data_IF_423007659306
#
_entry.id   IF_423007659306
#
_cell.length_a   1.000
_cell.length_b   1.000
_cell.length_c   1.000
_cell.angle_alpha   90.00
_cell.angle_beta   90.00
_cell.angle_gamma   90.00
#
_symmetry.space_group_name_H-M   'P 1'
#
loop_
_entity.id
_entity.type
_entity.pdbx_description
1 polymer ?
#
# COMPACT_ATOMS: atom_id res chain seq x y z
N UNK A 1 4.97 0.72 -16.68
CA UNK A 1 5.87 1.23 -17.65
C UNK A 1 5.80 2.61 -17.79
N UNK A 2 4.73 3.31 -17.88
CA UNK A 2 4.40 5.12 -17.71
C UNK A 2 3.49 5.65 -16.91
N UNK A 3 3.59 4.75 -15.53
CA UNK A 3 2.78 5.28 -14.24
C UNK A 3 1.71 6.17 -14.57
N UNK A 4 0.46 6.06 -13.68
CA UNK A 4 -0.60 6.87 -13.37
C UNK A 4 -0.89 7.91 -14.62
N UNK A 5 0.16 9.12 -14.64
CA UNK A 5 -0.14 10.33 -15.37
C UNK A 5 0.35 9.75 -16.73
N UNK A 6 0.79 8.98 -17.37
CA UNK A 6 1.82 9.14 -18.88
C UNK A 6 0.80 7.73 -19.52
N UNK A 7 -0.39 7.81 -19.39
CA UNK A 7 -1.23 7.39 -20.39
C UNK A 7 -2.59 7.77 -20.66
N UNK A 8 -3.25 7.54 -21.83
CA UNK A 8 -4.71 7.99 -22.31
C UNK A 8 -5.37 6.85 -22.24
N UNK A 9 -6.71 7.14 -21.94
CA UNK A 9 -7.49 5.60 -22.08
C UNK A 9 -7.59 4.99 -23.40
N UNK A 10 -7.45 5.02 -24.81
CA UNK A 10 -7.53 4.62 -25.66
C UNK A 10 -5.91 3.72 -25.97
N UNK A 11 -4.60 4.59 -25.07
CA UNK A 11 -3.81 3.61 -25.02
C UNK A 11 -3.74 2.46 -24.25
N UNK A 12 -4.39 2.75 -22.93
CA UNK A 12 -4.97 1.58 -22.19
C UNK A 12 -5.76 0.36 -23.21
N UNK A 13 -6.88 0.57 -23.64
CA UNK A 13 -7.64 0.18 -24.35
C UNK A 13 -7.10 -0.77 -25.50
N UNK A 14 -6.19 -0.03 -26.44
CA UNK A 14 -4.91 -0.63 -27.88
C UNK A 14 -4.54 -1.88 -26.46
N UNK A 15 -3.81 -1.58 -25.46
CA UNK A 15 -2.95 -2.91 -24.81
C UNK A 15 -3.68 -4.08 -24.04
N UNK A 16 -5.00 -3.28 -23.60
CA UNK A 16 -5.99 -4.29 -22.63
C UNK A 16 -6.22 -5.55 -24.37
N UNK A 17 -6.04 -4.98 -25.54
CA UNK A 17 -7.15 -5.57 -26.98
C UNK A 17 -8.72 -5.66 -26.89
N UNK A 18 -8.72 -4.29 -26.89
CA UNK A 18 -10.23 -4.46 -26.69
C UNK A 18 -10.46 -2.48 -27.24
N UNK A 19 -11.48 -2.31 -28.15
CA UNK A 19 -11.67 -1.86 -28.97
C UNK A 19 -11.39 -0.27 -27.90
N UNK A 20 -11.23 0.80 -28.59
CA UNK A 20 -11.25 2.23 -27.71
C UNK A 20 -12.74 2.69 -26.85
N UNK A 21 -13.61 2.26 -27.67
CA UNK A 21 -14.67 2.87 -26.79
C UNK A 21 -15.03 1.44 -25.66
N UNK A 22 -14.52 0.85 -25.73
CA UNK A 22 -14.81 -0.75 -24.82
C UNK A 22 -14.70 0.47 -23.04
N UNK A 23 -13.44 1.01 -22.78
CA UNK A 23 -13.31 1.59 -21.33
C UNK A 23 -14.63 2.39 -20.91
N UNK A 24 -14.40 3.24 -21.82
CA UNK A 24 -15.78 4.13 -22.05
C UNK A 24 -17.22 3.32 -21.63
N UNK A 25 -17.52 2.35 -21.63
CA UNK A 25 -18.77 1.37 -20.92
C UNK A 25 -18.49 1.42 -19.64
N UNK A 26 -17.50 1.49 -18.94
CA UNK A 26 -17.37 1.01 -17.61
C UNK A 26 -16.90 2.16 -17.12
N UNK A 27 -16.38 3.39 -17.43
CA UNK A 27 -15.31 4.58 -16.65
C UNK A 27 -15.57 5.78 -17.74
N UNK A 28 -16.39 6.86 -17.26
CA UNK A 28 -16.73 8.00 -17.79
C UNK A 28 -14.95 8.89 -18.26
N UNK A 29 -14.20 8.56 -17.50
CA UNK A 29 -12.56 9.40 -17.90
C UNK A 29 -11.49 8.66 -17.15
N UNK A 30 -10.47 9.02 -17.37
CA UNK A 30 -9.39 8.34 -16.90
C UNK A 30 -9.32 8.42 -15.49
N UNK A 31 -10.19 9.16 -14.89
CA UNK A 31 -10.19 9.40 -13.25
C UNK A 31 -10.83 8.31 -12.45
N UNK A 32 -12.49 8.08 -13.37
CA UNK A 32 -12.52 7.19 -13.40
C UNK A 32 -12.44 5.68 -13.19
N UNK A 33 -11.16 5.43 -14.04
CA UNK A 33 -10.71 4.07 -14.19
C UNK A 33 -9.40 4.35 -13.05
N UNK A 34 -8.60 5.15 -13.04
CA UNK A 34 -7.62 5.48 -11.69
C UNK A 34 -8.12 5.15 -10.52
N UNK A 35 -9.32 5.55 -10.19
CA UNK A 35 -10.63 5.49 -8.53
C UNK A 35 -10.53 3.80 -8.77
N UNK A 36 -11.34 3.60 -9.96
CA UNK A 36 -11.77 1.49 -9.80
C UNK A 36 -10.47 1.14 -9.90
N UNK A 37 -9.10 1.54 -10.13
CA UNK A 37 -7.51 0.99 -9.66
C UNK A 37 -7.21 1.49 -8.86
N UNK A 38 -7.49 2.12 -7.83
CA UNK A 38 -6.98 2.03 -6.26
C UNK A 38 -7.95 1.84 -5.64
N UNK A 39 -9.27 1.14 -5.37
CA UNK A 39 -9.76 0.41 -5.27
C UNK A 39 -9.31 -0.90 -5.23
N UNK A 40 -8.78 -1.04 -6.21
CA UNK A 40 -8.09 -2.68 -6.37
C UNK A 40 -7.02 -2.77 -5.88
N UNK A 41 -6.09 -1.74 -5.68
CA UNK A 41 -5.15 -1.19 -4.80
C UNK A 41 -4.87 -1.46 -3.46
N UNK A 42 -5.79 -0.96 -2.77
CA UNK A 42 -6.50 -1.08 -2.02
C UNK A 42 -6.60 -2.62 -0.72
N UNK A 43 -7.39 -3.22 -1.87
CA UNK A 43 -7.91 -4.54 -1.97
C UNK A 43 -6.91 -5.48 -2.13
N UNK A 44 -6.13 -5.57 -2.77
CA UNK A 44 -4.88 -5.96 -2.88
C UNK A 44 -3.92 -6.27 -1.91
N UNK A 45 -3.59 -4.77 -1.15
CA UNK A 45 -2.80 -4.42 -0.09
C UNK A 45 -3.68 -5.21 1.32
N UNK A 46 -4.73 -4.73 1.49
CA UNK A 46 -5.99 -5.41 2.60
C UNK A 46 -5.50 -7.05 2.33
N UNK A 47 -5.55 -7.52 1.40
CA UNK A 47 -5.90 -9.05 1.40
C UNK A 47 -4.03 -9.76 1.79
N UNK A 48 -2.82 -9.20 1.08
CA UNK A 48 -1.26 -9.13 1.79
C UNK A 48 -1.50 -8.41 3.62
N UNK A 49 -1.74 -8.00 3.99
CA UNK A 49 -1.72 -7.35 5.14
C UNK A 49 -2.78 -8.73 6.19
N UNK A 50 -3.96 -9.46 6.03
CA UNK A 50 -4.57 -10.16 6.33
C UNK A 50 -3.58 -11.60 6.37
N UNK A 51 -3.48 -11.83 5.30
CA UNK A 51 -2.40 -12.85 4.62
C UNK A 51 -0.72 -12.61 6.12
N UNK A 52 -0.51 -11.60 6.02
CA UNK A 52 0.84 -11.36 6.87
C UNK A 52 0.41 -11.69 8.79
N UNK A 53 -0.70 -10.79 8.51
CA UNK A 53 -1.14 -10.64 10.26
C UNK A 53 -1.10 -12.24 10.71
N UNK A 54 -2.29 -13.03 9.79
CA UNK A 54 -2.16 -14.14 10.35
C UNK A 54 -1.32 -15.40 10.82
N UNK A 55 -0.35 -15.10 10.50
CA UNK A 55 0.71 -15.92 10.92
C UNK A 55 2.19 -15.34 11.57
N UNK A 56 1.69 -14.15 12.25
CA UNK A 56 2.95 -13.25 12.81
C UNK A 56 2.82 -13.52 14.92
N UNK A 57 1.73 -13.80 15.09
CA UNK A 57 1.32 -14.22 16.43
C UNK A 57 1.80 -12.81 17.15
N UNK A 58 2.30 -12.65 17.94
CA UNK A 58 2.07 -11.42 19.04
C UNK A 58 1.54 -10.18 18.32
N UNK A 59 1.37 -8.78 19.19
CA UNK A 59 0.46 -7.82 18.09
C UNK A 59 1.77 -7.14 17.60
N UNK A 60 2.94 -6.28 18.20
CA UNK A 60 4.16 -6.31 17.52
C UNK A 60 4.69 -6.76 16.48
N UNK A 61 4.75 -8.50 16.36
CA UNK A 61 5.49 -8.79 14.98
C UNK A 61 4.07 -9.04 13.84
N UNK A 62 2.72 -8.58 14.56
CA UNK A 62 1.86 -8.28 13.04
C UNK A 62 1.97 -7.41 12.48
N UNK A 63 2.48 -6.00 13.37
CA UNK A 63 2.59 -4.78 12.82
C UNK A 63 4.18 -4.93 11.87
N UNK A 64 5.17 -5.71 12.48
CA UNK A 64 5.84 -5.78 11.61
C UNK A 64 5.98 -6.59 10.50
N UNK A 65 4.93 -7.32 10.17
CA UNK A 65 4.62 -8.66 9.36
C UNK A 65 3.69 -7.80 8.36
N UNK A 66 2.78 -7.06 8.62
CA UNK A 66 2.25 -5.64 7.90
C UNK A 66 3.11 -4.93 7.00
N UNK A 67 4.19 -4.29 7.93
CA UNK A 67 5.17 -3.83 6.97
C UNK A 67 6.18 -3.69 5.98
N UNK A 68 6.45 -5.28 6.50
CA UNK A 68 6.97 -6.11 5.17
C UNK A 68 6.37 -6.59 4.27
N UNK A 69 4.69 -6.78 3.80
CA UNK A 69 4.11 -7.13 3.46
C UNK A 69 3.62 -5.74 2.49
N UNK A 70 3.60 -4.69 3.11
CA UNK A 70 3.64 -3.10 2.53
C UNK A 70 4.71 -2.45 1.16
N UNK A 71 6.17 -3.44 1.76
CA UNK A 71 7.11 -3.08 0.97
C UNK A 71 6.72 -4.28 0.14
N UNK A 72 6.66 -5.60 0.09
CA UNK A 72 6.06 -6.45 -1.17
C UNK A 72 4.87 -5.92 -2.17
N UNK A 73 4.18 -5.35 -1.38
CA UNK A 73 2.84 -4.86 -2.26
C UNK A 73 4.11 -3.41 -3.24
N UNK A 74 4.45 -2.82 -2.45
CA UNK A 74 5.17 -2.07 -3.10
C UNK A 74 5.82 -2.84 -5.09
N UNK A 75 6.86 -3.36 -4.70
CA UNK A 75 7.36 -3.96 -5.06
C UNK A 75 6.69 -4.94 -6.92
N UNK A 76 5.87 -5.73 -5.79
CA UNK A 76 4.99 -6.77 -6.94
C UNK A 76 4.28 -6.25 -7.64
N UNK A 77 3.54 -5.05 -6.68
CA UNK A 77 1.90 -4.46 -7.45
C UNK A 77 2.39 -3.43 -7.62
N UNK A 78 3.94 -2.46 -7.88
CA UNK A 78 4.05 -1.29 -8.53
C UNK A 78 2.92 -0.34 -9.07
N UNK A 79 2.45 -0.73 -10.05
CA UNK A 79 1.79 -0.14 -11.39
C UNK A 79 0.60 0.06 -10.21
N UNK A 80 -0.05 -0.76 -9.25
CA UNK A 80 -0.91 -0.56 -8.29
C UNK A 80 -0.74 0.57 -7.39
N UNK A 81 0.67 0.09 -6.30
CA UNK A 81 1.28 1.08 -5.48
C UNK A 81 1.16 2.42 -6.32
N UNK A 82 1.84 3.05 -7.52
CA UNK A 82 1.37 3.94 -7.97
C UNK A 82 0.32 4.79 -8.27
N UNK A 83 -0.60 4.01 -8.73
CA UNK A 83 -2.27 4.57 -8.57
C UNK A 83 -2.87 4.94 -7.01
N UNK A 84 -2.24 4.09 -6.30
CA UNK A 84 -2.41 4.48 -5.10
C UNK A 84 -1.94 5.74 -4.45
N UNK A 85 -0.70 5.70 -4.38
CA UNK A 85 0.01 6.34 -3.70
C UNK A 85 0.75 7.90 -4.74
N UNK A 86 0.80 8.02 -5.85
CA UNK A 86 1.42 8.58 -6.80
C UNK A 86 0.48 8.92 -7.87
N UNK A 87 -1.08 8.72 -7.87
CA UNK A 87 -1.27 9.02 -9.17
C UNK A 87 -1.46 10.94 -9.10
N UNK A 88 -1.90 11.52 -8.06
CA UNK A 88 -2.22 13.06 -7.79
C UNK A 88 -3.46 13.37 -8.13
N UNK A 89 -4.42 12.03 -7.59
CA UNK A 89 -5.89 12.03 -7.53
C UNK A 89 -5.91 12.95 -5.97
N UNK A 90 -6.91 13.45 -6.05
CA UNK A 90 -7.83 14.32 -4.97
C UNK A 90 -8.60 12.98 -4.17
N UNK A 91 -8.02 12.12 -3.54
CA UNK A 91 -8.95 10.96 -2.62
C UNK A 91 -9.95 11.40 -2.11
N UNK A 92 -9.72 12.83 -1.34
CA UNK A 92 -10.94 13.53 -0.75
C UNK A 92 -12.27 13.50 -1.44
N UNK A 93 -12.37 13.45 -2.81
CA UNK A 93 -13.88 13.58 -3.59
C UNK A 93 -14.25 12.48 -3.92
N UNK A 94 -13.34 11.45 -3.39
CA UNK A 94 -14.02 9.53 -3.66
C UNK A 94 -14.31 9.22 -2.53
N UNK A 95 -15.56 9.22 -1.88
CA UNK A 95 -15.60 8.68 -0.73
C UNK A 95 -15.20 6.61 -0.86
N UNK A 96 -15.44 6.62 -1.98
CA UNK A 96 -15.24 4.41 -2.01
C UNK A 96 -14.09 4.24 -2.03
N UNK A 97 -12.44 5.51 -1.81
CA UNK A 97 -11.47 5.11 -1.92
C UNK A 97 -10.87 5.61 -0.08
N UNK A 98 -11.63 6.17 0.55
CA UNK A 98 -11.92 6.20 1.92
C UNK A 98 -12.06 4.48 2.88
N UNK A 99 -13.37 4.83 1.92
CA UNK A 99 -14.13 2.95 2.81
C UNK A 99 -13.17 2.25 2.21
N UNK A 100 -12.19 2.04 0.95
CA UNK A 100 -11.39 1.03 0.95
C UNK A 100 -10.15 0.85 1.73
N UNK A 101 -9.51 2.22 2.03
CA UNK A 101 -8.78 2.60 2.81
C UNK A 101 -8.99 2.19 4.65
N UNK A 102 -10.15 2.60 4.75
CA UNK A 102 -10.36 2.14 6.29
C UNK A 102 -10.36 0.63 5.78
N UNK A 103 -11.25 -0.19 5.54
CA UNK A 103 -11.33 -1.78 5.69
C UNK A 103 -9.65 -2.33 5.19
N UNK A 104 -8.57 -1.73 4.93
CA UNK A 104 -7.40 -2.11 4.88
C UNK A 104 -6.81 -2.32 6.12
N UNK A 105 -6.85 -0.50 6.64
CA UNK A 105 -6.33 -0.41 8.10
C UNK A 105 -6.79 -1.22 9.17
N UNK A 106 -8.22 -1.38 8.77
CA UNK A 106 -9.21 -2.24 10.09
C UNK A 106 -8.73 -3.61 10.42
N UNK A 107 -7.29 -4.10 9.61
CA UNK A 107 -6.80 -5.34 9.93
C UNK A 107 -5.92 -5.19 10.72
N UNK A 108 -4.93 -4.13 10.74
CA UNK A 108 -4.22 -3.36 11.52
C UNK A 108 -4.76 -2.54 13.15
N UNK A 109 -5.59 -2.14 13.12
CA UNK A 109 -6.10 -1.23 14.34
C UNK A 109 -5.57 -2.53 15.51
N UNK A 110 -6.60 -3.77 15.75
CA UNK A 110 -6.43 -4.59 16.67
C UNK A 110 -4.84 -4.61 17.04
N UNK A 111 -4.11 -5.26 16.32
CA UNK A 111 -2.79 -5.42 16.50
C UNK A 111 -2.41 -3.83 17.11
N UNK A 112 -2.55 -2.94 16.59
CA UNK A 112 -1.83 -1.27 17.01
C UNK A 112 -2.42 -1.29 18.59
N UNK A 113 -3.76 -1.46 19.03
CA UNK A 113 -4.73 -1.17 19.95
C UNK A 113 -3.82 -2.12 21.49
N UNK A 114 -4.40 -3.71 20.57
CA UNK A 114 -3.32 -3.92 21.96
C UNK A 114 -2.01 -3.98 22.28
N UNK A 115 -1.16 -3.21 21.17
CA UNK A 115 -0.28 -2.42 21.39
C UNK A 115 0.09 -1.11 22.69
N UNK A 116 -0.84 -0.37 21.98
CA UNK A 116 -0.56 1.00 22.16
C UNK A 116 -1.98 1.64 22.93
N UNK A 117 -3.25 1.05 22.96
CA UNK A 117 -4.32 1.34 23.54
C UNK A 117 -4.75 2.51 22.59
N UNK A 118 -5.22 4.01 23.33
CA UNK A 118 -5.33 5.02 22.74
C UNK A 118 -4.30 5.67 21.88
N UNK A 119 -3.01 5.21 21.75
CA UNK A 119 -2.05 5.73 21.09
C UNK A 119 -1.94 4.85 19.33
N UNK A 120 -2.75 3.99 19.07
CA UNK A 120 -3.00 3.26 18.12
C UNK A 120 -2.83 3.18 16.79
N UNK A 121 -3.80 4.69 16.80
CA UNK A 121 -2.98 5.40 15.78
C UNK A 121 -2.24 6.36 15.27
N UNK A 122 -1.33 6.89 16.12
CA UNK A 122 -0.16 7.26 15.79
C UNK A 122 0.62 6.05 15.74
N UNK A 123 0.58 4.92 16.06
CA UNK A 123 1.41 4.27 16.26
C UNK A 123 1.40 3.27 14.72
N UNK A 124 0.30 2.90 13.78
CA UNK A 124 -0.32 2.59 12.52
C UNK A 124 0.73 3.68 11.87
N UNK A 125 0.02 4.93 11.84
CA UNK A 125 0.71 6.29 11.14
C UNK A 125 2.41 5.81 10.46
N UNK A 126 3.13 5.90 12.66
CA UNK A 126 4.54 5.53 12.29
C UNK A 126 5.18 4.42 11.68
N UNK A 127 4.47 3.46 11.96
CA UNK A 127 4.62 1.77 11.15
C UNK A 127 4.42 2.29 9.39
N UNK A 128 3.08 3.33 9.11
CA UNK A 128 2.64 3.24 7.20
C UNK A 128 4.14 4.12 6.65
N UNK A 129 4.00 5.32 7.37
CA UNK A 129 5.30 6.16 7.21
C UNK A 129 6.57 5.54 7.06
N UNK A 130 7.14 4.56 8.01
CA UNK A 130 8.50 4.17 7.92
C UNK A 130 8.32 2.73 6.27
N UNK A 131 7.26 2.29 6.45
CA UNK A 131 7.66 1.00 5.17
C UNK A 131 6.93 1.99 4.04
N UNK A 132 6.27 2.64 3.75
CA UNK A 132 5.92 3.44 3.13
C UNK A 132 7.24 4.21 2.47
N UNK A 133 8.34 4.74 3.41
CA UNK A 133 9.94 5.40 3.35
C UNK A 133 10.69 4.48 2.48
N UNK A 134 10.36 3.32 2.91
CA UNK A 134 10.94 2.04 2.40
C UNK A 134 11.23 1.46 1.42
N UNK A 135 9.65 1.72 0.48
CA UNK A 135 9.01 1.46 -0.53
C UNK A 135 9.59 2.34 -1.38
N UNK A 136 9.50 3.36 -1.27
CA UNK A 136 9.94 4.30 -1.97
C UNK A 136 11.17 4.32 -2.61
N UNK A 137 12.39 4.64 -1.72
CA UNK A 137 13.23 5.17 -1.45
C UNK A 137 14.02 3.32 -2.27
N UNK A 138 13.55 1.89 -2.63
CA UNK A 138 13.78 0.83 -3.11
C UNK A 138 13.52 1.04 -4.38
N UNK A 139 11.88 1.45 -4.55
CA UNK A 139 11.52 1.91 -5.99
C UNK A 139 12.33 3.08 -7.12
N UNK A 140 12.76 3.56 -6.02
CA UNK A 140 14.15 4.59 -6.88
C UNK A 140 15.58 4.39 -6.86
N UNK A 141 16.03 3.04 -6.49
CA UNK A 141 16.44 2.62 -6.50
C UNK A 141 17.90 2.82 -5.77
N UNK A 142 17.32 3.66 -4.72
CA UNK A 142 18.19 5.23 -4.25
C UNK A 142 18.98 3.71 -2.88
N UNK A 143 18.46 2.95 -2.44
CA UNK A 143 19.01 1.82 -1.44
C UNK A 143 19.95 0.64 -2.48
N UNK A 144 19.90 0.52 -3.42
CA UNK A 144 20.42 -0.31 -4.31
C UNK A 144 19.70 -1.22 -5.20
N UNK A 145 20.45 -2.08 -6.08
CA UNK A 145 19.69 -3.05 -6.67
C UNK A 145 19.11 -4.27 -6.05
N UNK A 146 17.58 -4.17 -6.03
CA UNK A 146 15.78 -4.50 -5.56
C UNK A 146 16.82 -6.01 -4.80
N UNK A 147 16.94 -6.96 -5.96
CA UNK A 147 17.21 -8.66 -5.07
C UNK A 147 18.24 -8.54 -4.20
N UNK A 148 19.15 -7.79 -4.38
CA UNK A 148 20.62 -7.78 -3.44
C UNK A 148 19.70 -7.50 -1.86
N UNK A 149 19.17 -5.87 -1.83
CA UNK A 149 18.66 -4.98 -0.64
C UNK A 149 17.79 -5.62 0.05
N UNK A 150 16.51 -6.44 -0.48
CA UNK A 150 15.27 -6.28 0.12
C UNK A 150 15.02 -7.15 1.33
N UNK A 151 15.90 -8.05 1.55
CA UNK A 151 16.07 -8.92 2.74
C UNK A 151 16.39 -7.95 3.37
N UNK A 152 18.14 -7.49 3.77
CA UNK A 152 18.13 -6.60 4.74
C UNK A 152 17.60 -5.32 4.74
N UNK A 153 16.45 -4.31 4.00
CA UNK A 153 15.65 -3.82 4.05
C UNK A 153 14.35 -4.30 4.87
N UNK A 154 13.56 -5.40 4.70
CA UNK A 154 12.96 -6.05 5.49
C UNK A 154 13.71 -6.63 6.73
N UNK A 155 14.72 -6.55 6.92
CA UNK A 155 15.58 -7.37 8.45
C UNK A 155 15.50 -5.63 9.07
N UNK A 156 15.50 -4.69 8.77
CA UNK A 156 15.93 -2.90 9.38
C UNK A 156 14.97 -2.75 9.41
N UNK A 157 13.79 -3.04 8.67
CA UNK A 157 11.77 -2.43 8.96
C UNK A 157 11.38 -3.09 10.01
N UNK A 158 11.99 -4.64 10.61
CA UNK A 158 11.59 -5.32 11.39
C UNK A 158 11.70 -4.66 11.98
N UNK A 159 13.34 -4.48 12.72
CA UNK A 159 13.78 -3.98 14.08
C UNK A 159 13.28 -2.53 14.57
N UNK A 160 12.82 -1.56 13.32
CA UNK A 160 12.44 -0.18 13.48
C UNK A 160 10.99 -0.31 14.49
N UNK A 161 9.94 -1.40 13.27
CA UNK A 161 8.86 -1.31 14.12
C UNK A 161 8.62 -1.84 15.27
N UNK A 162 9.82 -3.00 15.47
CA UNK A 162 9.86 -3.76 17.40
C UNK A 162 10.41 -2.47 17.97
N UNK A 163 11.02 -1.54 17.55
CA UNK A 163 11.47 -0.55 18.62
C UNK A 163 10.33 0.66 18.57
N UNK A 164 9.95 0.36 17.47
CA UNK A 164 8.22 1.60 17.80
C UNK A 164 7.14 1.02 19.13
N UNK A 165 7.28 -0.63 18.65
CA UNK A 165 6.25 -1.20 19.94
C UNK A 165 6.84 -1.11 21.03
N UNK A 166 8.03 -1.05 21.06
CA UNK A 166 8.43 -1.34 22.64
C UNK A 166 8.24 -0.12 23.07
N UNK A 167 8.63 1.24 22.49
CA UNK A 167 8.12 3.00 22.89
C UNK A 167 6.96 3.45 23.28
N UNK A 168 6.43 2.33 22.86
CA UNK A 168 4.07 2.26 22.75
C UNK A 168 3.72 1.99 24.19
N UNK A 169 3.54 3.04 24.96
CA UNK A 169 2.43 2.75 25.64
C UNK A 169 1.28 2.02 25.74
N UNK A 170 0.58 0.80 26.67
CA UNK A 170 -0.57 0.36 25.91
C UNK A 170 -1.42 1.68 26.29
#
# INVERSE_FOLDING_TARGET
ERGPRGFTMAEAARRAGVSVAAPYKHFADREALLVALAQVGYQEQERRFVAAVAGAGAPGRQLAAAAEAYVDFALESSALFDVVYNSGMDKATHPELGDAARHMLDVLLKPAADVAGEGAEELLVSVAVLAHGYATFLLAGTLGPVPDVVPDIKRRLRHAVVALVDASPP
#
